data_IF_303348576012
#
_entry.id   IF_303348576012
#
_cell.length_a   1.000
_cell.length_b   1.000
_cell.length_c   1.000
_cell.angle_alpha   90.00
_cell.angle_beta   90.00
_cell.angle_gamma   90.00
#
_symmetry.space_group_name_H-M   'P 1'
#
loop_
_entity.id
_entity.type
_entity.pdbx_description
1 polymer ?
#
# COMPACT_ATOMS: atom_id res chain seq x y z
N UNK A 1 3.32 2.69 17.55
CA UNK A 1 2.31 1.54 16.53
C UNK A 1 2.95 1.23 15.21
N UNK A 2 2.10 0.07 14.87
CA UNK A 2 2.86 0.00 13.86
C UNK A 2 2.03 -0.68 12.47
N UNK A 3 2.33 -0.05 11.12
CA UNK A 3 1.91 0.17 9.92
C UNK A 3 1.61 -1.71 9.89
N UNK A 4 0.54 -2.62 9.00
CA UNK A 4 0.79 -3.68 8.40
C UNK A 4 0.40 -3.18 6.76
N UNK A 5 0.59 -3.61 6.22
CA UNK A 5 0.24 -3.70 4.38
C UNK A 5 0.08 -5.23 4.06
N UNK A 6 -1.67 -5.30 3.32
CA UNK A 6 -2.06 -6.76 3.19
C UNK A 6 -0.90 -6.48 1.56
N UNK A 7 -0.18 -7.45 1.12
CA UNK A 7 0.20 -8.18 -0.05
C UNK A 7 -0.39 -9.10 -0.76
N UNK A 8 -1.24 -9.59 -0.19
CA UNK A 8 -2.18 -10.93 -0.46
C UNK A 8 -3.13 -10.01 -1.41
N UNK A 9 -3.80 -10.90 -2.72
CA UNK A 9 -4.81 -10.19 -3.53
C UNK A 9 -6.19 -10.75 -2.69
N UNK A 10 -5.97 -11.42 -1.46
CA UNK A 10 -6.81 -11.72 -0.64
C UNK A 10 -7.28 -10.66 0.62
N UNK A 11 -8.56 -10.33 0.94
CA UNK A 11 -8.67 -9.82 2.47
C UNK A 11 -8.10 -11.14 3.54
N UNK A 12 -7.28 -10.18 4.63
CA UNK A 12 -6.48 -10.93 5.71
C UNK A 12 -6.59 -10.35 6.80
N UNK A 13 -7.26 -11.34 7.58
CA UNK A 13 -7.40 -11.12 9.05
C UNK A 13 -6.76 -10.97 10.38
N UNK A 14 -6.19 -9.79 11.04
CA UNK A 14 -5.29 -10.38 11.90
C UNK A 14 -5.21 -10.33 13.22
N UNK A 15 -5.49 -10.48 14.59
CA UNK A 15 -6.18 -9.73 15.81
C UNK A 15 -7.61 -9.14 15.74
N UNK A 16 -8.46 -9.99 14.92
CA UNK A 16 -9.73 -9.59 14.48
C UNK A 16 -9.77 -8.85 13.71
N UNK A 17 -8.80 -7.64 12.89
CA UNK A 17 -9.12 -6.33 12.10
C UNK A 17 -8.89 -7.27 10.52
N UNK A 18 -9.76 -6.85 9.45
CA UNK A 18 -9.53 -7.20 8.30
C UNK A 18 -9.03 -6.20 7.68
N UNK A 19 -7.61 -6.44 6.66
CA UNK A 19 -7.09 -5.05 6.17
C UNK A 19 -7.44 -6.38 4.31
N UNK A 20 -7.83 -5.12 3.55
CA UNK A 20 -8.02 -5.46 2.49
C UNK A 20 -6.51 -5.13 1.81
N UNK A 21 -6.61 -6.33 0.22
CA UNK A 21 -5.52 -6.29 -0.75
C UNK A 21 -5.32 -4.89 -0.85
N UNK A 22 -4.02 -4.89 -0.95
CA UNK A 22 -3.38 -3.44 -1.31
C UNK A 22 -3.40 -2.60 -0.31
N UNK A 23 -3.72 -2.70 0.80
CA UNK A 23 -4.27 -1.03 2.18
C UNK A 23 -3.62 -1.61 2.95
N UNK A 24 -2.87 -0.69 4.20
CA UNK A 24 -2.08 -0.75 5.23
C UNK A 24 -3.43 -0.70 6.45
N UNK A 25 -3.36 -1.26 7.32
CA UNK A 25 -3.78 -0.61 8.85
C UNK A 25 -2.74 -0.83 9.75
N UNK A 26 -3.01 0.09 11.03
CA UNK A 26 -2.39 0.15 12.05
C UNK A 26 -2.81 -0.81 13.03
N UNK A 27 -2.03 -0.97 13.88
CA UNK A 27 -1.60 -2.24 15.00
C UNK A 27 -1.15 -0.99 16.31
N UNK A 28 -2.17 -0.99 17.51
CA UNK A 28 -1.40 -0.21 18.36
C UNK A 28 -0.63 -2.10 19.04
N UNK A 29 -1.22 -3.09 19.35
CA UNK A 29 -0.57 -3.96 19.58
C UNK A 29 0.23 -4.97 19.04
N UNK A 30 1.16 -4.40 18.01
CA UNK A 30 1.48 -5.08 16.77
C UNK A 30 2.66 -6.41 16.99
N UNK A 31 3.44 -5.75 18.16
CA UNK A 31 4.41 -6.59 19.17
C UNK A 31 3.75 -7.74 19.81
N UNK A 32 2.62 -7.70 20.11
CA UNK A 32 2.02 -9.06 20.53
C UNK A 32 1.47 -9.81 19.33
N UNK A 33 0.36 -9.00 18.29
CA UNK A 33 0.33 -10.32 17.58
C UNK A 33 1.14 -10.67 16.38
N UNK A 34 1.94 -10.11 16.31
CA UNK A 34 3.40 -10.83 15.33
C UNK A 34 3.60 -11.88 15.25
N UNK A 35 3.45 -12.56 17.05
CA UNK A 35 3.98 -13.80 17.71
C UNK A 35 2.81 -14.90 17.36
N UNK A 36 1.67 -14.35 17.01
CA UNK A 36 0.43 -15.37 16.53
C UNK A 36 0.69 -15.68 15.59
N UNK A 37 0.53 -17.39 15.41
CA UNK A 37 0.35 -18.21 14.06
C UNK A 37 0.54 -17.83 12.86
N UNK A 38 -0.49 -17.21 13.12
CA UNK A 38 -1.33 -16.52 11.33
C UNK A 38 -0.78 -15.62 11.15
N UNK A 39 -0.25 -14.59 12.02
CA UNK A 39 0.60 -13.10 11.62
C UNK A 39 1.58 -14.10 11.18
N UNK A 40 2.66 -15.00 11.87
CA UNK A 40 3.92 -15.42 11.84
C UNK A 40 4.10 -16.13 10.13
N UNK A 41 2.54 -17.35 9.90
CA UNK A 41 2.75 -17.67 8.63
C UNK A 41 2.55 -16.75 7.65
N UNK A 42 1.48 -15.58 7.55
CA UNK A 42 1.21 -14.49 6.52
C UNK A 42 2.69 -13.58 6.36
N UNK A 43 3.77 -13.43 7.06
CA UNK A 43 4.78 -12.97 7.08
C UNK A 43 5.68 -13.86 6.63
N UNK A 44 6.16 -14.59 7.27
CA UNK A 44 6.47 -15.86 6.44
C UNK A 44 6.72 -16.11 5.02
N UNK A 45 5.25 -16.22 4.76
CA UNK A 45 4.45 -16.57 3.24
C UNK A 45 4.29 -14.79 2.34
N UNK A 46 5.05 -13.89 3.11
CA UNK A 46 5.19 -12.63 2.16
C UNK A 46 4.16 -12.09 1.82
N UNK A 47 2.66 -12.12 2.52
CA UNK A 47 1.11 -12.15 1.87
C UNK A 47 1.05 -10.31 3.18
N UNK A 48 1.96 -10.23 3.89
CA UNK A 48 1.55 -8.84 4.62
C UNK A 48 3.21 -8.80 4.91
N UNK A 49 3.57 -7.07 5.15
CA UNK A 49 4.51 -6.51 5.32
C UNK A 49 3.99 -5.44 6.54
N UNK A 50 5.16 -5.32 7.92
CA UNK A 50 5.23 -4.01 8.50
C UNK A 50 5.75 -3.08 7.86
N UNK A 51 5.46 -2.08 7.70
CA UNK A 51 5.95 -0.96 7.28
C UNK A 51 6.22 0.14 8.28
N UNK A 52 7.74 0.12 8.58
CA UNK A 52 8.15 1.31 9.60
C UNK A 52 7.66 2.86 9.28
N UNK A 53 7.33 3.52 9.63
CA UNK A 53 7.24 4.80 9.36
C UNK A 53 8.51 5.74 8.94
N UNK A 54 9.08 5.23 8.21
CA UNK A 54 9.89 5.95 7.31
C UNK A 54 9.87 6.56 6.35
N UNK A 55 9.36 7.58 5.73
CA UNK A 55 8.58 7.72 4.28
C UNK A 55 7.83 7.03 3.24
N UNK A 56 7.03 8.28 3.02
CA UNK A 56 5.98 7.62 1.38
C UNK A 56 7.37 7.11 0.77
N UNK A 57 7.18 6.15 0.43
CA UNK A 57 7.60 5.96 -1.31
C UNK A 57 6.68 6.48 -2.17
N UNK A 58 6.44 7.03 -2.73
CA UNK A 58 6.07 8.37 -3.34
C UNK A 58 5.91 6.75 -5.10
N UNK A 59 5.39 6.00 -5.14
CA UNK A 59 4.62 5.14 -6.34
C UNK A 59 4.87 6.25 -7.53
N UNK A 60 6.11 6.09 -7.82
CA UNK A 60 6.58 6.73 -9.57
C UNK A 60 5.57 5.88 -10.85
N UNK A 61 4.56 6.32 -11.27
CA UNK A 61 3.73 5.94 -11.94
C UNK A 61 3.66 6.71 -13.48
N UNK A 62 5.35 6.25 -14.05
CA UNK A 62 5.81 6.07 -15.38
C UNK A 62 4.34 6.07 -16.04
N UNK A 63 3.64 6.76 -16.78
CA UNK A 63 2.70 6.96 -18.21
C UNK A 63 3.11 7.64 -19.09
N UNK A 64 4.03 6.84 -19.93
CA UNK A 64 4.31 7.36 -21.21
C UNK A 64 3.24 8.11 -22.11
N UNK A 65 3.68 8.96 -23.19
CA UNK A 65 3.27 8.91 -24.59
C UNK A 65 2.50 9.42 -24.82
N UNK A 66 1.71 10.40 -25.74
CA UNK A 66 2.19 11.05 -26.76
C UNK A 66 1.07 12.28 -27.43
N UNK A 67 1.90 12.89 -27.92
CA UNK A 67 1.05 13.94 -29.27
C UNK A 67 0.03 14.71 -29.03
N UNK A 68 -0.05 16.18 -29.35
CA UNK A 68 -1.05 16.98 -29.82
C UNK A 68 -0.39 18.47 -29.77
N UNK A 69 0.11 18.48 -30.44
CA UNK A 69 -0.06 20.15 -31.20
C UNK A 69 -1.12 20.65 -31.12
N UNK A 70 -0.97 21.98 -30.58
CA UNK A 70 -2.27 22.77 -31.21
C UNK A 70 -1.85 24.02 -31.11
N UNK A 71 -1.24 24.78 -32.26
CA UNK A 71 -0.96 26.11 -32.75
C UNK A 71 -0.88 27.17 -32.04
N UNK A 72 -0.15 28.13 -32.51
CA UNK A 72 -0.20 29.01 -31.95
C UNK A 72 -1.30 30.06 -32.53
N UNK A 73 -1.61 30.96 -32.35
CA UNK A 73 -2.71 32.62 -33.01
C UNK A 73 -4.19 32.69 -33.34
N UNK A 74 -4.86 33.21 -32.57
CA UNK A 74 -6.40 33.87 -33.00
C UNK A 74 -6.58 35.52 -32.11
N UNK A 75 -6.65 36.12 -33.08
CA UNK A 75 -6.73 37.58 -32.69
C UNK A 75 -8.05 37.80 -32.59
N UNK A 76 -8.42 39.49 -31.65
CA UNK A 76 -9.49 39.88 -32.01
C UNK A 76 -11.06 39.62 -31.10
N UNK A 77 -11.40 40.02 -29.87
CA UNK A 77 -12.44 40.88 -30.13
C UNK A 77 -12.07 42.45 -29.11
#
# INVERSE_FOLDING_TARGET
MSNVKNLADVPVTIGGTTIQPGRTANFHRWHVLQHSDSARSLLSAKLIEVVDEEEPKAKSKKKGGNDGVSDTNASNV
#
